data_IF_597494993881
#
_entry.id   IF_597494993881
#
_cell.length_a   1.000
_cell.length_b   1.000
_cell.length_c   1.000
_cell.angle_alpha   90.00
_cell.angle_beta   90.00
_cell.angle_gamma   90.00
#
_symmetry.space_group_name_H-M   'P 1'
#
loop_
_entity.id
_entity.type
_entity.pdbx_description
1 polymer ?
#
# COMPACT_ATOMS: atom_id res chain seq x y z
N UNK A 1 92.12 -18.44 15.23
CA UNK A 1 90.34 -19.15 15.40
C UNK A 1 90.01 -18.30 15.98
N UNK A 2 88.93 -17.67 15.16
CA UNK A 2 87.98 -16.43 15.73
C UNK A 2 86.19 -16.98 15.56
N UNK A 3 85.93 -16.90 16.53
CA UNK A 3 84.76 -17.67 17.52
C UNK A 3 83.60 -16.26 16.91
N UNK A 4 82.83 -16.40 15.60
CA UNK A 4 81.38 -15.46 15.42
C UNK A 4 80.56 -15.70 16.07
N UNK A 5 80.31 -15.03 17.00
CA UNK A 5 78.86 -14.69 17.91
C UNK A 5 77.75 -14.13 16.68
N UNK A 6 76.51 -14.83 16.47
CA UNK A 6 75.29 -14.68 15.92
C UNK A 6 74.63 -13.82 16.84
N UNK A 7 74.17 -12.66 16.94
CA UNK A 7 72.91 -11.98 17.67
C UNK A 7 71.80 -12.92 16.67
N UNK A 8 70.71 -13.07 17.77
CA UNK A 8 69.48 -13.23 16.84
C UNK A 8 68.37 -11.59 17.61
N UNK A 9 67.97 -10.85 16.28
CA UNK A 9 67.40 -9.94 16.74
C UNK A 9 65.71 -10.78 16.59
N UNK A 10 65.14 -10.55 18.19
CA UNK A 10 63.93 -10.72 18.34
C UNK A 10 62.80 -10.06 17.81
N UNK A 11 61.80 -9.73 16.53
CA UNK A 11 61.18 -9.09 16.30
C UNK A 11 60.08 -9.16 16.98
N UNK A 12 59.84 -8.38 18.25
CA UNK A 12 58.55 -8.04 18.96
C UNK A 12 57.25 -7.33 17.95
N UNK A 13 56.09 -8.21 17.87
CA UNK A 13 55.15 -8.30 16.65
C UNK A 13 54.05 -7.30 17.65
N UNK A 14 54.16 -5.89 17.60
CA UNK A 14 53.19 -5.27 18.46
C UNK A 14 51.57 -5.78 17.98
N UNK A 15 50.89 -6.46 18.73
CA UNK A 15 49.50 -6.75 18.81
C UNK A 15 48.24 -5.38 18.66
N UNK A 16 48.78 -4.85 18.18
CA UNK A 16 47.45 -3.32 17.66
C UNK A 16 45.86 -4.17 17.84
N UNK A 17 45.53 -3.73 19.56
CA UNK A 17 43.99 -3.93 19.77
C UNK A 17 43.22 -3.54 18.56
N UNK A 18 42.35 -4.09 17.52
CA UNK A 18 40.99 -3.57 16.78
C UNK A 18 40.04 -3.03 18.12
N UNK A 19 40.18 -2.20 18.37
CA UNK A 19 38.02 -1.52 18.92
C UNK A 19 37.66 -1.94 18.04
N UNK A 20 36.76 -2.63 18.03
CA UNK A 20 35.69 -2.42 16.92
C UNK A 20 34.47 -1.06 17.58
N UNK A 21 34.45 -0.43 16.85
CA UNK A 21 33.87 0.34 16.89
C UNK A 21 32.51 0.37 16.55
N UNK A 22 31.49 0.39 18.07
CA UNK A 22 30.43 -0.18 17.78
C UNK A 22 29.72 0.46 16.75
N UNK A 23 29.15 -0.87 16.17
CA UNK A 23 28.13 -0.14 14.58
C UNK A 23 27.29 0.44 15.20
N UNK A 24 27.00 1.72 14.72
CA UNK A 24 25.97 2.22 14.98
C UNK A 24 24.83 1.54 14.38
N UNK A 25 23.89 1.48 15.39
CA UNK A 25 22.72 0.75 15.75
C UNK A 25 21.58 1.36 14.58
N UNK A 26 21.50 1.14 13.49
CA UNK A 26 20.62 1.36 12.33
C UNK A 26 19.07 1.53 13.25
N UNK A 27 18.84 2.55 13.50
CA UNK A 27 17.20 2.39 14.74
C UNK A 27 16.63 1.47 13.77
N UNK A 28 15.91 0.33 14.15
CA UNK A 28 14.88 -0.35 13.75
C UNK A 28 13.62 -0.06 13.11
N UNK A 29 13.42 2.25 12.92
CA UNK A 29 13.04 2.29 11.80
C UNK A 29 12.86 2.15 10.23
N UNK A 30 11.54 0.78 9.62
CA UNK A 30 11.88 0.27 8.61
C UNK A 30 12.17 -0.64 7.92
N UNK A 31 12.51 -1.64 8.85
CA UNK A 31 12.15 -3.39 8.72
C UNK A 31 10.66 -3.50 8.61
N UNK A 32 10.20 -4.24 7.29
CA UNK A 32 9.19 -4.78 7.51
C UNK A 32 8.66 -5.54 8.89
N UNK A 33 7.60 -5.18 9.68
CA UNK A 33 6.86 -6.11 10.64
C UNK A 33 6.88 -7.62 10.28
N UNK A 34 7.67 -8.90 10.62
CA UNK A 34 7.29 -9.80 10.11
C UNK A 34 5.78 -10.33 10.17
N UNK A 35 4.63 -9.43 10.14
CA UNK A 35 3.17 -9.32 10.44
C UNK A 35 3.28 -9.11 8.28
N UNK A 36 2.09 -10.79 8.29
CA UNK A 36 2.03 -10.95 6.92
C UNK A 36 0.62 -11.88 7.29
N UNK A 37 -0.34 -10.91 6.82
CA UNK A 37 -2.18 -11.56 6.96
C UNK A 37 -2.05 -11.94 5.08
N UNK A 38 -2.69 -13.07 4.96
CA UNK A 38 -3.78 -13.94 4.51
C UNK A 38 -5.29 -13.30 4.27
N UNK A 39 -5.64 -12.29 3.67
CA UNK A 39 -6.85 -11.60 3.88
C UNK A 39 -8.02 -12.38 3.11
N UNK A 40 -7.38 -12.98 2.10
CA UNK A 40 -8.57 -13.64 0.93
C UNK A 40 -8.14 -14.41 0.22
N UNK A 41 -8.45 -15.88 -0.37
CA UNK A 41 -7.58 -16.55 -1.25
C UNK A 41 -9.21 -16.28 -2.57
N UNK A 42 -8.34 -15.85 -3.72
CA UNK A 42 -9.38 -15.90 -4.95
C UNK A 42 -9.61 -16.71 -5.47
N UNK A 43 -10.77 -16.75 -6.66
CA UNK A 43 -11.55 -18.14 -7.25
C UNK A 43 -10.28 -19.27 -7.61
N UNK A 44 -9.18 -18.70 -8.44
CA UNK A 44 -7.49 -19.79 -8.67
C UNK A 44 -7.02 -19.92 -8.11
N UNK A 45 -7.09 -20.01 -6.68
CA UNK A 45 -6.18 -19.73 -5.51
C UNK A 45 -4.73 -19.01 -5.00
N UNK A 46 -4.95 -17.53 -5.64
CA UNK A 46 -4.12 -16.80 -5.16
C UNK A 46 -4.48 -16.39 -4.11
N UNK A 47 -3.21 -15.98 -3.09
CA UNK A 47 -3.50 -14.92 -1.72
C UNK A 47 -3.41 -13.51 -2.23
N UNK A 48 -4.38 -13.26 -1.35
CA UNK A 48 -4.12 -11.79 -1.48
C UNK A 48 -3.86 -11.21 0.18
N UNK A 49 -2.87 -10.69 -0.06
CA UNK A 49 -1.43 -10.21 1.24
C UNK A 49 -1.30 -8.67 1.46
N UNK A 50 -2.11 -9.01 3.35
CA UNK A 50 -1.46 -7.72 3.60
C UNK A 50 -0.71 -7.99 4.48
N UNK A 51 0.39 -6.43 4.15
CA UNK A 51 2.23 -7.23 4.60
C UNK A 51 1.99 -5.95 5.42
N UNK A 52 2.35 -5.99 7.01
CA UNK A 52 2.42 -4.37 7.81
C UNK A 52 4.42 -4.14 7.94
N UNK A 53 4.51 -2.85 7.70
CA UNK A 53 5.41 -1.70 8.13
C UNK A 53 5.44 -0.77 9.31
N UNK A 54 6.79 -0.46 9.22
CA UNK A 54 6.46 0.44 10.69
C UNK A 54 6.24 -0.43 12.18
N UNK A 55 5.60 0.39 13.33
CA UNK A 55 5.19 -0.23 14.60
C UNK A 55 3.64 -0.56 14.26
N UNK A 56 3.50 -2.16 15.09
CA UNK A 56 2.11 -2.72 14.76
C UNK A 56 0.93 -2.03 15.67
N UNK A 57 1.55 -1.50 16.53
CA UNK A 57 0.97 -0.44 17.94
C UNK A 57 1.18 1.01 17.67
N UNK A 58 1.54 1.52 16.38
CA UNK A 58 1.70 3.01 15.88
C UNK A 58 0.35 3.43 16.00
N UNK A 59 0.41 4.93 16.71
CA UNK A 59 -0.95 5.69 16.93
C UNK A 59 -1.78 5.73 15.82
N UNK A 60 -1.43 5.75 14.41
CA UNK A 60 -1.51 6.15 12.94
C UNK A 60 -1.49 4.79 12.45
N UNK A 61 -2.53 4.10 11.92
CA UNK A 61 -2.49 2.93 11.08
C UNK A 61 -3.13 3.62 10.06
N UNK A 62 -2.62 2.98 8.52
CA UNK A 62 -3.51 3.44 7.85
C UNK A 62 -2.97 2.42 6.69
N UNK A 63 -4.05 1.97 5.59
CA UNK A 63 -3.93 0.82 4.09
C UNK A 63 -3.75 1.35 3.31
N UNK A 64 -2.62 1.28 2.38
CA UNK A 64 -2.94 1.13 0.74
C UNK A 64 -2.53 -0.02 0.51
N UNK A 65 -3.58 0.29 -0.76
CA UNK A 65 -3.89 -0.44 -2.25
C UNK A 65 -3.54 0.00 -3.34
N UNK A 66 -2.36 -1.40 -3.49
CA UNK A 66 -1.75 -1.12 -4.99
C UNK A 66 -2.60 -0.83 -6.57
N UNK A 67 -3.90 -2.35 -6.63
CA UNK A 67 -4.48 -2.40 -7.23
C UNK A 67 -5.63 -2.77 -6.84
N UNK A 68 -6.97 -2.66 -7.58
CA UNK A 68 -8.28 -3.32 -7.04
C UNK A 68 -8.84 -3.75 -8.64
N UNK A 69 -8.17 -2.97 -10.05
CA UNK A 69 -8.48 -3.31 -11.23
C UNK A 69 -7.06 -4.17 -11.88
N UNK A 70 -7.56 -5.59 -12.20
CA UNK A 70 -5.89 -5.94 -12.68
C UNK A 70 -5.11 -5.46 -14.21
N UNK A 71 -6.08 -4.44 -14.53
CA UNK A 71 -5.51 -3.91 -15.88
C UNK A 71 -4.83 -2.60 -15.62
N UNK A 72 -4.49 -2.19 -14.12
CA UNK A 72 -4.32 -0.75 -13.66
C UNK A 72 -2.70 -1.22 -13.29
N UNK A 73 -2.15 -1.69 -13.02
CA UNK A 73 -0.38 -1.59 -12.90
C UNK A 73 0.32 -0.68 -11.96
N UNK A 74 -0.25 0.49 -12.18
CA UNK A 74 0.78 1.84 -11.84
C UNK A 74 0.65 1.56 -10.31
N UNK A 75 -0.27 1.26 -9.42
CA UNK A 75 -0.26 1.55 -8.24
C UNK A 75 0.59 0.37 -7.45
N UNK A 76 1.06 -0.87 -8.55
CA UNK A 76 1.68 -1.72 -7.75
C UNK A 76 3.18 -1.49 -7.54
N UNK A 77 3.50 -0.16 -8.56
CA UNK A 77 4.96 0.52 -8.83
C UNK A 77 5.04 1.09 -7.33
N UNK A 78 3.92 1.67 -6.79
CA UNK A 78 3.84 3.07 -6.10
C UNK A 78 3.99 1.50 -4.53
N UNK A 79 3.75 0.58 -4.53
CA UNK A 79 3.63 -0.51 -3.38
C UNK A 79 4.88 -0.79 -3.61
N UNK A 80 5.27 -1.17 -4.58
CA UNK A 80 6.89 -1.25 -4.73
C UNK A 80 7.73 -0.43 -3.81
N UNK A 81 7.50 1.00 -3.95
CA UNK A 81 8.34 1.92 -3.43
C UNK A 81 7.94 1.96 -1.87
N UNK A 82 6.75 2.11 -1.67
CA UNK A 82 6.38 2.02 -0.03
C UNK A 82 7.35 0.97 0.63
N UNK A 83 6.67 -0.57 0.02
CA UNK A 83 8.02 -1.33 0.68
C UNK A 83 8.97 -1.37 0.94
N UNK A 84 9.85 -0.66 0.31
CA UNK A 84 11.27 -0.31 0.50
C UNK A 84 11.81 1.07 1.06
N UNK A 85 10.66 1.64 1.77
CA UNK A 85 10.88 2.68 2.81
C UNK A 85 10.78 2.38 4.15
N UNK A 86 11.40 3.38 4.86
CA UNK A 86 11.69 3.56 6.29
C UNK A 86 10.43 4.26 6.29
N UNK A 87 9.49 3.79 7.50
CA UNK A 87 8.03 4.39 7.45
C UNK A 87 8.39 5.07 8.97
N UNK A 88 7.59 6.42 9.03
CA UNK A 88 8.13 7.47 9.77
C UNK A 88 7.83 6.93 11.28
N UNK A 89 8.06 7.23 12.17
CA UNK A 89 7.60 7.47 13.84
C UNK A 89 6.54 7.57 13.73
N UNK A 90 5.51 6.28 14.46
CA UNK A 90 3.96 6.76 15.24
C UNK A 90 3.16 6.67 13.95
N UNK A 91 3.68 5.97 12.64
CA UNK A 91 2.97 5.34 11.47
C UNK A 91 3.03 3.93 11.72
N UNK A 92 1.45 2.90 11.22
CA UNK A 92 2.11 1.91 10.78
C UNK A 92 0.89 1.76 9.17
N UNK A 93 1.81 0.81 8.19
CA UNK A 93 0.79 1.13 7.13
C UNK A 93 1.05 -0.30 6.95
N UNK A 94 -0.04 -0.99 6.74
CA UNK A 94 -0.79 -1.86 6.07
C UNK A 94 -0.68 -1.56 3.95
N UNK A 95 0.01 -2.77 3.58
CA UNK A 95 0.26 -2.84 2.49
C UNK A 95 -0.39 -3.72 1.51
N UNK A 96 -1.59 -3.32 0.66
CA UNK A 96 -1.90 -4.79 -0.33
C UNK A 96 -1.44 -4.36 -1.44
N UNK A 97 -0.59 -5.19 -2.12
CA UNK A 97 -0.27 -5.21 -3.80
C UNK A 97 -1.18 -4.94 -5.08
N UNK A 98 -1.63 -6.31 -4.69
CA UNK A 98 -3.24 -6.13 -5.40
C UNK A 98 -4.08 -7.12 -4.50
N UNK A 99 -5.22 -6.27 -4.83
CA UNK A 99 -6.64 -6.92 -4.60
C UNK A 99 -7.35 -7.87 -5.56
N UNK A 100 -7.03 -7.79 -6.41
CA UNK A 100 -7.25 -8.64 -7.93
C UNK A 100 -5.84 -9.72 -8.58
N UNK A 101 -5.29 -10.28 -7.52
CA UNK A 101 -4.09 -10.90 -8.13
C UNK A 101 -4.61 -11.54 -9.37
N UNK A 102 -5.86 -12.32 -9.59
CA UNK A 102 -6.47 -12.78 -10.58
C UNK A 102 -7.04 -12.17 -12.21
N UNK A 103 -7.22 -11.03 -12.02
CA UNK A 103 -7.27 -10.12 -12.28
C UNK A 103 -6.40 -9.12 -13.18
N UNK A 104 -4.77 -9.42 -12.27
CA UNK A 104 -3.23 -8.74 -12.61
C UNK A 104 -3.21 -9.85 -13.86
N UNK A 105 -2.91 -11.00 -12.76
CA UNK A 105 -2.33 -12.01 -14.34
C UNK A 105 -3.23 -12.05 -15.40
N UNK A 106 -4.26 -11.78 -15.88
CA UNK A 106 -5.29 -11.88 -16.81
C UNK A 106 -4.95 -10.34 -18.00
N UNK A 107 -4.42 -9.20 -17.02
CA UNK A 107 -4.64 -8.03 -17.62
C UNK A 107 -6.20 -7.04 -17.69
N UNK A 108 -7.36 -8.22 -17.03
CA UNK A 108 -8.34 -7.38 -17.36
C UNK A 108 -9.01 -6.72 -16.11
N UNK A 109 -10.07 -5.53 -16.06
CA UNK A 109 -10.17 -5.24 -14.87
C UNK A 109 -11.02 -5.78 -13.79
N UNK A 110 -11.43 -6.53 -13.90
CA UNK A 110 -12.72 -7.58 -13.54
C UNK A 110 -11.86 -8.76 -12.62
N UNK A 111 -12.12 -9.74 -11.85
CA UNK A 111 -11.46 -10.87 -11.60
C UNK A 111 -11.66 -11.56 -12.37
N UNK A 112 -11.49 -13.01 -11.93
CA UNK A 112 -11.94 -14.40 -12.54
C UNK A 112 -13.52 -14.43 -13.30
N UNK A 113 -14.36 -13.92 -12.36
CA UNK A 113 -15.65 -14.16 -12.46
C UNK A 113 -16.33 -13.05 -13.02
N UNK A 114 -15.79 -12.11 -14.23
CA UNK A 114 -16.02 -11.08 -14.37
C UNK A 114 -16.54 -10.10 -13.65
N UNK A 115 -16.30 -9.85 -12.03
CA UNK A 115 -17.22 -8.66 -11.50
C UNK A 115 -15.56 -7.99 -11.45
N UNK A 116 -16.63 -6.22 -11.81
CA UNK A 116 -15.59 -5.40 -10.95
C UNK A 116 -15.97 -5.20 -9.29
N UNK A 117 -14.62 -5.87 -9.05
CA UNK A 117 -14.48 -5.72 -7.34
C UNK A 117 -14.62 -4.29 -6.59
N UNK A 118 -14.85 -3.60 -7.23
CA UNK A 118 -14.98 -1.49 -7.25
C UNK A 118 -16.64 -1.82 -7.37
N UNK A 119 -17.61 -2.75 -7.55
CA UNK A 119 -18.78 -2.31 -7.45
C UNK A 119 -19.46 -3.54 -7.11
N UNK A 120 -18.61 -4.22 -6.18
CA UNK A 120 -19.35 -5.61 -5.48
C UNK A 120 -19.33 -4.92 -3.90
N UNK A 121 -18.96 -4.06 -3.42
CA UNK A 121 -19.21 -3.64 -1.95
C UNK A 121 -20.41 -3.37 -1.42
N UNK A 122 -20.73 -3.40 -0.32
CA UNK A 122 -22.71 -3.59 0.08
C UNK A 122 -23.57 -2.24 -0.01
N UNK A 123 -22.21 -0.91 0.36
CA UNK A 123 -22.94 0.42 0.49
C UNK A 123 -24.02 0.73 -1.37
N UNK A 124 -24.54 1.29 -1.23
CA UNK A 124 -25.71 1.28 -2.53
C UNK A 124 -25.30 0.53 -3.47
N UNK A 125 -24.82 -0.55 -3.27
CA UNK A 125 -24.56 -1.94 -4.19
C UNK A 125 -26.04 -2.09 -4.95
N UNK A 126 -26.08 -1.97 -5.82
CA UNK A 126 -27.13 -2.55 -7.35
C UNK A 126 -26.45 -3.21 -8.29
N UNK A 127 -27.15 -4.18 -8.93
CA UNK A 127 -26.94 -4.80 -9.96
C UNK A 127 -26.98 -4.11 -10.89
N UNK A 128 -25.62 -4.24 -11.45
CA UNK A 128 -25.49 -3.54 -12.77
C UNK A 128 -25.73 -4.80 -13.63
N UNK A 129 -25.44 -4.25 -15.01
CA UNK A 129 -25.52 -5.16 -16.22
C UNK A 129 -24.33 -5.90 -16.35
N UNK A 130 -24.00 -6.92 -16.89
CA UNK A 130 -22.79 -7.64 -17.41
C UNK A 130 -22.05 -6.75 -18.53
N UNK A 131 -20.43 -7.19 -18.09
CA UNK A 131 -19.30 -5.87 -19.02
C UNK A 131 -18.43 -5.57 -17.70
N UNK A 132 -17.85 -5.19 -18.44
CA UNK A 132 -16.57 -4.92 -17.15
C UNK A 132 -16.80 -3.86 -16.12
N UNK A 133 -18.32 -3.37 -15.71
CA UNK A 133 -18.61 -3.01 -14.51
C UNK A 133 -20.08 -3.81 -13.84
N UNK A 134 -20.00 -5.21 -14.08
CA UNK A 134 -20.29 -6.06 -13.30
C UNK A 134 -20.14 -5.82 -12.29
N UNK A 135 -21.07 -5.93 -11.32
CA UNK A 135 -21.19 -5.73 -9.77
C UNK A 135 -21.48 -7.16 -8.97
N UNK A 136 -21.44 -8.12 -9.83
CA UNK A 136 -21.46 -9.59 -9.35
C UNK A 136 -23.00 -9.61 -8.98
N UNK A 137 -23.18 -11.27 -8.29
CA UNK A 137 -24.79 -11.76 -8.20
C UNK A 137 -25.48 -11.23 -7.09
N UNK A 138 -24.44 -10.63 -6.30
CA UNK A 138 -25.09 -9.81 -4.69
C UNK A 138 -24.14 -9.09 -4.73
N UNK A 139 -24.48 -8.10 -3.18
CA UNK A 139 -23.34 -7.53 -2.72
C UNK A 139 -22.16 -8.62 -1.93
N UNK A 140 -20.82 -8.47 -1.64
CA UNK A 140 -19.82 -8.32 -1.59
C UNK A 140 -19.99 -10.38 -2.03
N UNK A 141 -20.44 -10.66 -3.18
CA UNK A 141 -20.04 -12.02 -3.46
C UNK A 141 -19.49 -12.50 -3.96
N UNK A 142 -18.34 -11.52 -3.83
CA UNK A 142 -16.15 -11.80 -4.56
C UNK A 142 -15.71 -12.42 -2.77
N UNK A 143 -14.92 -13.27 -3.24
CA UNK A 143 -14.07 -13.84 -1.88
C UNK A 143 -12.84 -12.84 -1.53
N UNK A 144 -12.65 -11.64 -2.62
CA UNK A 144 -11.56 -10.55 -2.71
C UNK A 144 -12.07 -9.55 -1.58
N UNK A 145 -13.25 -9.05 -2.12
CA UNK A 145 -14.38 -8.18 -1.42
C UNK A 145 -14.85 -8.21 0.10
N UNK A 146 -14.96 -9.90 0.11
CA UNK A 146 -14.82 -10.25 1.93
C UNK A 146 -13.88 -10.11 2.53
N UNK A 147 -12.93 -10.60 2.02
CA UNK A 147 -11.36 -10.53 2.67
C UNK A 147 -11.19 -9.34 3.06
N UNK A 148 -11.37 -8.10 2.01
CA UNK A 148 -10.88 -6.72 2.02
C UNK A 148 -11.51 -5.71 3.49
N UNK A 149 -13.35 -6.39 3.21
CA UNK A 149 -14.37 -5.84 4.41
C UNK A 149 -13.54 -6.57 5.55
N UNK A 150 -13.27 -7.70 5.78
CA UNK A 150 -12.77 -8.15 7.00
C UNK A 150 -11.89 -7.64 7.53
N UNK A 151 -10.96 -7.97 6.77
CA UNK A 151 -9.60 -7.29 7.14
C UNK A 151 -9.89 -5.69 7.72
N UNK A 152 -10.34 -4.66 6.52
CA UNK A 152 -10.27 -3.67 7.34
C UNK A 152 -11.50 -3.16 8.30
N UNK A 153 -11.95 -3.88 8.86
CA UNK A 153 -13.32 -4.03 9.95
C UNK A 153 -12.38 -4.11 10.97
N UNK A 154 -11.38 -5.51 10.57
CA UNK A 154 -10.29 -5.69 11.90
C UNK A 154 -9.54 -4.74 12.35
N UNK A 155 -8.92 -4.04 11.40
CA UNK A 155 -7.85 -3.03 11.10
C UNK A 155 -8.02 -1.63 12.05
N UNK A 156 -9.68 -1.28 11.82
CA UNK A 156 -10.03 0.33 11.77
C UNK A 156 -8.84 1.38 11.47
N UNK A 157 -8.58 1.33 9.85
CA UNK A 157 -7.50 2.20 10.27
C UNK A 157 -7.68 3.83 10.19
N UNK A 158 -7.07 4.40 10.26
CA UNK A 158 -7.29 6.05 10.08
C UNK A 158 -7.80 6.66 8.69
N UNK A 159 -7.00 5.92 7.60
CA UNK A 159 -7.30 6.11 6.12
C UNK A 159 -6.72 4.60 5.18
N UNK A 160 -7.54 4.84 4.44
CA UNK A 160 -7.44 3.74 3.28
C UNK A 160 -7.35 4.50 2.38
N UNK A 161 -6.13 4.26 1.07
CA UNK A 161 -5.80 4.87 -0.24
C UNK A 161 -6.03 3.51 -1.14
N UNK A 162 -6.73 3.98 -2.27
CA UNK A 162 -6.94 3.13 -3.54
C UNK A 162 -5.99 3.06 -4.64
N UNK A 163 -4.92 2.95 -4.91
CA UNK A 163 -4.95 3.44 -6.26
C UNK A 163 -5.10 2.54 -7.68
N UNK A 164 -5.56 3.68 -8.43
CA UNK A 164 -6.19 3.38 -9.86
C UNK A 164 -5.77 4.10 -10.96
N UNK A 165 -5.98 3.87 -12.36
CA UNK A 165 -6.20 4.62 -13.39
C UNK A 165 -6.69 4.82 -14.30
N UNK A 166 -7.12 6.20 -15.12
CA UNK A 166 -5.64 6.92 -15.51
C UNK A 166 -6.40 8.15 -16.13
N UNK A 167 -6.88 8.76 -14.53
CA UNK A 167 -6.96 10.20 -14.80
C UNK A 167 -6.49 11.12 -14.34
N UNK A 168 -5.24 10.96 -13.58
CA UNK A 168 -4.12 11.77 -13.07
C UNK A 168 -4.79 12.88 -11.89
N UNK A 169 -5.51 12.20 -10.72
CA UNK A 169 -5.76 12.85 -10.31
C UNK A 169 -6.19 12.27 -8.63
N UNK A 170 -6.37 13.03 -7.83
CA UNK A 170 -6.76 12.60 -6.48
C UNK A 170 -8.14 12.88 -6.33
N UNK A 171 -9.21 11.84 -5.68
CA UNK A 171 -10.58 11.92 -5.75
C UNK A 171 -10.92 12.62 -4.45
N UNK A 172 -11.49 13.93 -4.00
CA UNK A 172 -12.27 14.16 -3.19
C UNK A 172 -13.80 14.52 -3.12
N UNK A 173 -14.10 13.56 -3.51
CA UNK A 173 -15.82 12.88 -3.65
C UNK A 173 -16.67 13.06 -2.20
N UNK A 174 -15.99 12.79 -1.44
CA UNK A 174 -16.40 11.98 0.09
C UNK A 174 -15.97 13.41 0.99
N UNK A 175 -16.82 13.54 1.54
CA UNK A 175 -16.68 15.22 2.28
C UNK A 175 -15.40 14.60 3.40
N UNK A 176 -15.42 13.93 4.52
CA UNK A 176 -14.55 13.58 5.79
C UNK A 176 -13.23 13.43 4.44
N UNK A 177 -13.34 12.65 3.25
CA UNK A 177 -11.38 12.78 3.16
C UNK A 177 -11.13 14.12 2.47
N UNK A 178 -11.86 14.79 2.31
CA UNK A 178 -11.17 16.38 1.23
C UNK A 178 -9.94 16.75 1.76
N UNK A 179 -10.44 17.03 3.48
CA UNK A 179 -9.12 17.54 3.81
C UNK A 179 -7.67 16.72 3.55
N UNK A 180 -7.84 15.47 3.44
CA UNK A 180 -6.70 14.49 3.34
C UNK A 180 -6.15 14.71 1.76
N UNK A 181 -7.14 14.20 1.32
CA UNK A 181 -6.84 14.09 -0.35
C UNK A 181 -6.64 14.96 -0.66
N UNK A 182 -7.05 16.54 -0.44
CA UNK A 182 -6.22 17.90 -0.88
C UNK A 182 -4.31 18.01 -0.59
N UNK A 183 -4.61 17.63 0.32
CA UNK A 183 -3.18 17.45 1.46
C UNK A 183 -2.24 16.36 0.31
N UNK A 184 -3.12 15.52 -0.25
CA UNK A 184 -2.42 14.45 -0.92
C UNK A 184 -1.82 14.64 -1.75
N UNK A 185 -3.19 15.31 -3.00
CA UNK A 185 -3.06 15.48 -4.26
C UNK A 185 -1.67 16.65 -4.44
N UNK A 186 -1.51 17.19 -3.13
CA UNK A 186 -0.66 18.70 -3.25
C UNK A 186 0.94 18.35 -3.58
N UNK A 187 1.05 17.01 -2.57
CA UNK A 187 2.11 16.57 -2.34
C UNK A 187 2.33 15.62 -3.46
N UNK A 188 1.62 15.32 -4.21
CA UNK A 188 1.64 14.32 -5.20
C UNK A 188 2.16 14.98 -6.44
N UNK A 189 1.77 16.28 -6.38
CA UNK A 189 1.68 17.36 -7.60
C UNK A 189 0.64 17.03 -8.57
N UNK A 190 -0.71 16.70 -7.87
CA UNK A 190 -1.79 16.02 -8.51
C UNK A 190 -3.19 17.11 -8.91
N UNK A 191 -4.10 16.81 -9.11
CA UNK A 191 -5.05 17.34 -9.47
C UNK A 191 -5.70 16.90 -8.10
N UNK A 192 -6.36 17.84 -7.15
CA UNK A 192 -7.87 17.32 -6.43
C UNK A 192 -9.25 17.25 -7.03
N UNK A 193 -10.07 16.58 -7.39
CA UNK A 193 -11.30 16.64 -7.96
C UNK A 193 -11.78 16.03 -7.38
N UNK A 194 -13.44 16.35 -7.61
CA UNK A 194 -14.53 15.68 -7.19
C UNK A 194 -14.74 15.03 -8.48
N UNK A 195 -15.08 13.49 -8.08
CA UNK A 195 -15.15 12.98 -10.10
C UNK A 195 -15.85 12.08 -9.53
N UNK A 196 -16.68 12.08 -10.81
CA UNK A 196 -17.86 11.11 -11.04
C UNK A 196 -17.49 9.41 -11.53
N UNK A 197 -17.91 8.50 -11.04
CA UNK A 197 -17.81 7.17 -11.76
C UNK A 197 -17.55 6.92 -13.05
N UNK A 198 -16.75 6.27 -13.84
CA UNK A 198 -16.72 5.68 -15.01
C UNK A 198 -17.43 4.85 -15.15
N UNK A 199 -19.14 4.89 -14.85
CA UNK A 199 -19.77 4.31 -15.07
C UNK A 199 -20.69 4.36 -13.77
N UNK A 200 -21.77 2.73 -13.39
CA UNK A 200 -22.52 3.36 -12.29
C UNK A 200 -21.98 3.41 -10.66
N UNK A 201 -21.92 4.65 -9.99
CA UNK A 201 -21.23 4.88 -8.47
C UNK A 201 -21.85 4.22 -7.53
N UNK A 202 -22.08 2.78 -8.08
CA UNK A 202 -22.84 1.85 -6.69
C UNK A 202 -22.14 0.85 -6.53
N UNK A 203 -21.91 0.73 -4.94
CA UNK A 203 -20.97 -0.64 -4.35
C UNK A 203 -19.40 -0.21 -4.73
N UNK A 204 -18.98 0.94 -4.45
CA UNK A 204 -17.29 0.82 -4.26
C UNK A 204 -16.89 1.04 -2.91
N UNK A 205 -15.56 0.65 -2.99
CA UNK A 205 -14.77 -0.07 -2.30
C UNK A 205 -14.41 1.60 -0.90
N UNK A 206 -14.37 2.79 -1.56
CA UNK A 206 -14.40 4.13 -0.51
C UNK A 206 -16.05 4.55 -0.01
N UNK A 207 -17.06 4.07 -1.02
CA UNK A 207 -18.48 4.37 -0.59
C UNK A 207 -18.10 3.54 1.05
N UNK A 208 -18.37 2.09 0.84
CA UNK A 208 -18.65 1.41 1.83
C UNK A 208 -17.23 2.60 3.20
N UNK A 209 -16.06 1.96 2.58
CA UNK A 209 -14.99 2.54 3.82
C UNK A 209 -15.68 3.82 4.44
N UNK A 210 -16.23 4.97 3.49
CA UNK A 210 -16.99 6.34 4.27
C UNK A 210 -17.90 5.84 5.04
N UNK A 211 -18.69 5.35 4.85
CA UNK A 211 -20.18 4.97 5.48
C UNK A 211 -20.39 3.61 6.62
N UNK A 212 -19.54 2.54 6.47
CA UNK A 212 -19.69 1.80 7.40
C UNK A 212 -18.64 1.57 8.20
N UNK A 213 -17.01 2.26 7.97
CA UNK A 213 -16.29 2.32 9.13
C UNK A 213 -15.98 3.86 9.60
N UNK A 214 -16.61 5.00 8.46
CA UNK A 214 -16.45 5.99 8.91
C UNK A 214 -14.66 6.58 9.03
N UNK A 215 -14.16 6.18 8.38
CA UNK A 215 -12.98 6.05 8.22
C UNK A 215 -12.87 6.70 6.41
N UNK A 216 -11.55 7.49 6.60
CA UNK A 216 -11.20 8.43 5.66
C UNK A 216 -10.54 7.59 4.26
N UNK A 217 -11.47 7.67 3.16
CA UNK A 217 -11.39 6.42 1.95
C UNK A 217 -10.94 7.74 1.09
N UNK A 218 -9.42 7.41 0.35
CA UNK A 218 -8.86 8.14 -0.96
C UNK A 218 -8.53 7.29 -1.80
N UNK A 219 -9.12 7.47 -2.96
CA UNK A 219 -9.11 7.07 -4.23
C UNK A 219 -8.07 7.70 -5.11
N UNK A 220 -6.83 7.25 -5.34
CA UNK A 220 -5.52 8.04 -6.55
C UNK A 220 -5.65 7.47 -7.45
N UNK A 221 -5.78 8.24 -8.64
CA UNK A 221 -5.94 8.22 -9.56
C UNK A 221 -4.46 7.95 -10.80
N UNK A 222 -3.78 7.51 -10.56
CA UNK A 222 -2.26 7.86 -11.55
C UNK A 222 -2.72 8.11 -13.12
N UNK A 223 -1.44 8.56 -13.42
CA UNK A 223 -1.46 8.41 -15.05
C UNK A 223 -1.42 7.10 -15.39
N UNK A 224 -1.79 7.10 -16.76
CA UNK A 224 -1.91 5.56 -17.63
C UNK A 224 -0.57 4.90 -17.66
N UNK A 225 0.63 5.92 -17.37
CA UNK A 225 1.85 5.50 -18.06
C UNK A 225 2.41 6.11 -16.99
N UNK A 226 2.49 5.00 -15.15
CA UNK A 226 3.30 5.72 -13.97
C UNK A 226 4.68 5.36 -14.56
N UNK A 227 5.75 6.74 -14.23
CA UNK A 227 6.94 6.34 -14.20
C UNK A 227 7.69 6.25 -12.83
N UNK A 228 8.93 5.75 -12.58
CA UNK A 228 9.38 5.34 -11.81
C UNK A 228 9.67 6.73 -10.40
N UNK A 229 9.78 7.77 -11.36
CA UNK A 229 9.71 9.29 -10.59
C UNK A 229 8.52 9.14 -10.06
N UNK A 230 7.16 9.20 -10.33
CA UNK A 230 6.02 9.26 -10.26
C UNK A 230 5.54 8.21 -8.76
N UNK A 231 5.71 6.76 -9.54
CA UNK A 231 6.07 6.52 -7.99
C UNK A 231 6.19 6.54 -6.66
N UNK A 232 7.67 7.01 -6.97
CA UNK A 232 8.76 7.64 -6.12
C UNK A 232 7.90 8.36 -5.38
N UNK A 233 7.29 9.52 -6.02
CA UNK A 233 6.95 10.72 -5.10
C UNK A 233 5.40 10.47 -4.26
N UNK A 234 4.51 9.69 -5.25
CA UNK A 234 3.35 9.27 -4.93
C UNK A 234 4.08 8.23 -3.30
N UNK A 235 4.56 7.40 -3.68
CA UNK A 235 5.11 6.70 -2.38
C UNK A 235 5.15 7.66 -0.99
N UNK A 236 5.79 8.78 -1.27
CA UNK A 236 6.76 9.41 -0.31
C UNK A 236 5.48 10.30 0.32
N UNK A 237 4.36 11.01 -0.51
CA UNK A 237 3.00 11.77 -0.39
C UNK A 237 2.10 10.93 0.85
N UNK A 238 2.13 9.29 0.33
CA UNK A 238 1.86 8.94 1.70
C UNK A 238 2.01 8.67 2.73
N UNK A 239 3.52 8.19 2.84
CA UNK A 239 4.35 8.30 4.14
C UNK A 239 3.51 9.30 4.91
N UNK A 240 3.68 10.93 3.88
CA UNK A 240 3.77 11.80 4.43
C UNK A 240 2.46 11.90 4.76
N UNK A 241 1.53 11.66 4.17
CA UNK A 241 0.19 11.54 4.99
C UNK A 241 -0.21 10.99 6.27
N UNK A 242 0.31 9.97 6.32
CA UNK A 242 0.13 9.49 7.38
C UNK A 242 1.27 10.36 8.75
N UNK A 243 2.28 10.59 8.18
CA UNK A 243 2.30 11.75 9.36
C UNK A 243 1.46 12.82 10.00
N UNK A 244 1.19 13.22 8.60
CA UNK A 244 -0.09 14.32 9.04
C UNK A 244 -0.93 13.80 9.44
N UNK A 245 -1.73 13.00 9.62
CA UNK A 245 -3.09 12.08 10.20
C UNK A 245 -2.54 12.00 11.61
N UNK A 246 -1.81 11.73 12.30
CA UNK A 246 -1.13 12.11 13.60
C UNK A 246 -1.19 13.22 14.45
N UNK A 247 -0.95 14.32 13.65
CA UNK A 247 -1.17 15.88 14.53
C UNK A 247 -2.28 16.37 15.10
#
# INVERSE_FOLDING_TARGET
MRLFMRTAAALLAALIPLTATPGQAWGSEGRPANDRRVIATTPQGREIIARHYGALDAPVQFVAIGQMHGNEPGGRRVAAELAGRVIPAGVGLWLIVSANPDGDHAGTRTNTRHVDLNRNFPTDWSRSRHGIFWSGSRAASESETRGLMRFLTSVRPAAVLSFHQAYDLVDISHARSRPAGRQLAAWMGERAAIVGCAGPCHGTMTQWIDRALETIAITVELDRAVSGREADRAAAAVLRLGTWLGR
#
